data_IF_790239010871
#
_entry.id   IF_790239010871
#
_cell.length_a   1.000
_cell.length_b   1.000
_cell.length_c   1.000
_cell.angle_alpha   90.00
_cell.angle_beta   90.00
_cell.angle_gamma   90.00
#
_symmetry.space_group_name_H-M   'P 1'
#
loop_
_entity.id
_entity.type
_entity.pdbx_description
1 polymer ?
#
# COMPACT_ATOMS: atom_id res chain seq x y z
N UNK A 1 1.64 14.46 -57.92
CA UNK A 1 1.57 14.46 -57.01
C UNK A 1 -0.31 13.11 -56.95
N UNK A 2 -0.79 12.68 -56.02
CA UNK A 2 -0.42 12.88 -54.83
C UNK A 2 0.33 11.42 -54.60
N UNK A 3 1.28 11.85 -52.77
CA UNK A 3 2.37 11.03 -52.49
C UNK A 3 0.93 9.78 -51.39
N UNK A 4 1.61 8.51 -51.73
CA UNK A 4 0.74 8.15 -50.47
C UNK A 4 0.80 7.85 -49.12
N UNK A 5 0.21 8.64 -48.18
CA UNK A 5 0.53 9.01 -46.89
C UNK A 5 0.63 6.96 -46.21
N UNK A 6 1.86 7.43 -45.72
CA UNK A 6 2.43 6.06 -44.61
C UNK A 6 1.33 6.00 -43.91
N UNK A 7 0.19 4.88 -43.73
CA UNK A 7 -0.81 4.54 -43.31
C UNK A 7 -0.48 4.46 -41.85
N UNK A 8 -1.21 5.20 -40.70
CA UNK A 8 -1.24 5.29 -39.21
C UNK A 8 -1.01 4.10 -38.49
N UNK A 9 -1.04 3.00 -38.84
CA UNK A 9 -1.35 1.32 -38.91
C UNK A 9 -0.43 1.32 -37.35
N UNK A 10 1.00 1.91 -37.79
CA UNK A 10 2.44 1.77 -36.92
C UNK A 10 2.16 1.89 -35.62
N UNK A 11 1.35 3.11 -35.40
CA UNK A 11 2.10 3.61 -33.90
C UNK A 11 0.99 2.89 -32.91
N UNK A 12 -0.08 1.60 -32.99
CA UNK A 12 -0.98 1.34 -32.00
C UNK A 12 -0.46 -0.01 -31.71
N UNK A 13 0.17 -0.73 -32.53
CA UNK A 13 0.81 -1.69 -32.41
C UNK A 13 2.16 -2.02 -31.37
N UNK A 14 2.55 -1.00 -31.03
CA UNK A 14 3.75 -0.60 -29.90
C UNK A 14 3.62 -0.66 -28.57
N UNK A 15 2.39 -0.61 -28.31
CA UNK A 15 1.86 0.32 -26.82
C UNK A 15 0.78 -1.15 -26.04
N UNK A 16 0.81 -1.91 -26.66
CA UNK A 16 0.49 -3.11 -25.77
C UNK A 16 1.16 -4.16 -26.10
N UNK A 17 2.41 -4.05 -25.29
CA UNK A 17 3.65 -5.17 -24.41
C UNK A 17 2.25 -5.70 -23.59
N UNK A 18 2.20 -6.76 -23.95
CA UNK A 18 0.39 -7.76 -23.33
C UNK A 18 1.67 -8.83 -22.10
N UNK A 19 1.57 -7.85 -20.82
CA UNK A 19 1.72 -8.41 -19.83
C UNK A 19 2.59 -9.65 -20.09
N UNK A 20 3.55 -10.24 -20.02
CA UNK A 20 3.57 -11.55 -20.70
C UNK A 20 2.95 -12.68 -19.36
N UNK A 21 2.74 -13.94 -19.53
CA UNK A 21 1.93 -14.66 -18.71
C UNK A 21 3.04 -15.06 -17.52
N UNK A 22 4.21 -14.63 -17.58
CA UNK A 22 5.20 -14.51 -16.35
C UNK A 22 5.94 -13.88 -15.55
N UNK A 23 5.23 -12.76 -15.77
CA UNK A 23 5.20 -11.42 -14.94
C UNK A 23 4.83 -11.73 -13.30
N UNK A 24 5.28 -12.60 -12.65
CA UNK A 24 4.64 -12.86 -11.24
C UNK A 24 4.42 -11.37 -10.66
N UNK A 25 2.79 -11.35 -10.34
CA UNK A 25 3.01 -10.14 -9.34
C UNK A 25 4.07 -10.37 -8.22
N UNK A 26 5.04 -9.45 -8.22
CA UNK A 26 5.90 -9.13 -7.44
C UNK A 26 5.37 -7.93 -6.12
N UNK A 27 4.39 -8.77 -4.99
CA UNK A 27 3.89 -7.56 -3.93
C UNK A 27 5.48 -7.42 -3.12
N UNK A 28 5.71 -6.54 -2.70
CA UNK A 28 6.83 -6.57 -2.01
C UNK A 28 6.45 -5.84 -0.07
N UNK A 29 5.41 -5.05 -0.49
CA UNK A 29 4.66 -3.99 0.46
C UNK A 29 2.92 -4.23 0.49
N UNK A 30 2.18 -4.42 1.64
CA UNK A 30 0.79 -4.47 1.86
C UNK A 30 0.93 -3.01 2.34
N UNK A 31 -0.15 -2.11 2.44
CA UNK A 31 -0.37 -0.88 3.01
C UNK A 31 -1.59 -1.35 3.36
N UNK A 32 -2.19 -1.31 4.81
CA UNK A 32 -3.60 -1.13 5.58
C UNK A 32 -3.89 0.06 6.06
N UNK A 33 -4.79 1.01 6.05
CA UNK A 33 -4.94 2.21 6.67
C UNK A 33 -5.86 1.78 7.98
N UNK A 34 -5.77 2.31 8.67
CA UNK A 34 -6.18 1.97 10.14
C UNK A 34 -6.82 2.78 10.76
N UNK A 35 -7.94 3.28 11.30
CA UNK A 35 -8.59 4.40 11.60
C UNK A 35 -9.18 3.62 12.85
N UNK A 36 -8.85 2.55 13.25
CA UNK A 36 -9.97 1.70 14.47
C UNK A 36 -11.04 1.90 14.84
N UNK A 37 -11.82 1.62 13.60
CA UNK A 37 -12.85 1.41 13.66
C UNK A 37 -12.45 -0.07 13.45
N UNK A 38 -13.78 -0.69 13.68
CA UNK A 38 -14.08 -1.94 13.86
C UNK A 38 -14.23 -2.92 12.52
N UNK A 39 -14.30 -1.84 11.13
CA UNK A 39 -14.14 -2.19 9.71
C UNK A 39 -12.71 -1.91 9.46
N UNK A 40 -12.08 -1.15 9.86
CA UNK A 40 -10.83 -1.09 9.52
C UNK A 40 -9.54 -2.45 10.27
N UNK A 41 -9.99 -3.03 11.31
CA UNK A 41 -9.48 -4.05 12.19
C UNK A 41 -10.35 -4.96 11.15
N UNK A 42 -11.16 -5.34 11.15
CA UNK A 42 -11.60 -6.10 10.12
C UNK A 42 -11.14 -6.84 8.54
N UNK A 43 -10.06 -5.66 8.49
CA UNK A 43 -9.66 -5.19 6.65
C UNK A 43 -8.25 -6.14 6.74
N UNK A 44 -8.10 -6.56 8.39
CA UNK A 44 -6.69 -7.17 8.66
C UNK A 44 -6.65 -8.40 8.44
N UNK A 45 -7.89 -9.13 8.53
CA UNK A 45 -8.24 -10.99 7.98
C UNK A 45 -8.27 -10.98 6.71
N UNK A 46 -8.02 -9.75 6.10
CA UNK A 46 -7.58 -9.91 4.52
C UNK A 46 -6.33 -9.79 3.77
N UNK A 47 -5.67 -8.57 4.58
CA UNK A 47 -4.55 -7.46 4.72
C UNK A 47 -3.39 -8.72 5.06
N UNK A 48 -3.11 -9.59 6.06
CA UNK A 48 -2.66 -10.65 6.54
C UNK A 48 -2.16 -11.60 5.53
N UNK A 49 -3.02 -12.20 5.61
CA UNK A 49 -3.42 -13.26 4.52
C UNK A 49 -2.38 -12.97 3.06
N UNK A 50 -3.02 -11.78 2.78
CA UNK A 50 -2.03 -11.60 1.21
C UNK A 50 -0.57 -11.32 1.59
N UNK A 51 -0.31 -10.42 2.34
CA UNK A 51 0.78 -10.07 3.15
C UNK A 51 1.25 -11.84 2.95
N UNK A 52 1.26 -12.74 3.94
CA UNK A 52 1.55 -13.70 3.90
C UNK A 52 2.04 -14.45 2.57
N UNK A 53 1.29 -14.54 1.94
CA UNK A 53 0.91 -15.38 0.50
C UNK A 53 2.04 -14.56 -0.30
N UNK A 54 2.66 -13.63 0.01
CA UNK A 54 3.41 -12.57 -1.46
C UNK A 54 4.81 -12.81 -0.99
N UNK A 55 4.66 -12.74 0.65
CA UNK A 55 6.01 -12.70 1.81
C UNK A 55 6.20 -11.19 1.68
N UNK A 56 5.40 -10.34 1.67
CA UNK A 56 5.28 -9.36 1.51
C UNK A 56 5.42 -8.24 3.19
N UNK A 57 5.84 -7.05 3.03
CA UNK A 57 5.85 -6.64 4.33
C UNK A 57 4.49 -5.90 4.57
N UNK A 58 3.59 -6.51 5.79
CA UNK A 58 2.44 -5.37 5.53
C UNK A 58 2.73 -4.34 6.80
N UNK A 59 2.03 -2.93 6.54
CA UNK A 59 2.54 -1.96 6.49
C UNK A 59 1.28 -1.07 7.56
N UNK A 60 0.97 -1.08 8.35
CA UNK A 60 0.01 -0.13 8.80
C UNK A 60 -0.03 1.22 9.40
N UNK A 61 -1.00 2.05 8.61
CA UNK A 61 -0.91 3.29 8.84
C UNK A 61 -2.20 4.05 9.40
N UNK A 62 -2.04 4.41 10.87
CA UNK A 62 -2.82 5.43 11.41
C UNK A 62 -2.51 6.96 11.37
N UNK A 63 -3.96 7.64 10.93
CA UNK A 63 -3.36 8.97 10.47
C UNK A 63 -4.30 9.33 11.84
N UNK A 64 -3.21 10.39 12.54
CA UNK A 64 -4.10 10.94 13.66
C UNK A 64 -4.13 12.59 13.40
N UNK A 65 -5.23 13.57 13.40
CA UNK A 65 -5.74 14.82 13.01
C UNK A 65 -4.89 16.02 13.41
N UNK A 66 -3.85 15.68 14.55
CA UNK A 66 -3.13 15.99 15.45
C UNK A 66 -1.90 16.36 15.57
N UNK A 67 -1.25 16.64 14.11
CA UNK A 67 0.10 16.59 13.35
C UNK A 67 0.94 17.42 14.63
N UNK A 68 0.36 18.18 15.24
CA UNK A 68 0.86 19.22 15.80
C UNK A 68 1.73 18.93 17.46
N UNK A 69 0.95 17.94 18.16
CA UNK A 69 1.40 17.40 19.66
C UNK A 69 2.07 15.93 19.81
N UNK A 70 2.92 15.65 18.89
CA UNK A 70 3.60 14.51 19.23
C UNK A 70 5.23 15.24 19.31
N UNK A 71 5.53 15.62 20.51
CA UNK A 71 6.69 15.70 20.42
C UNK A 71 7.21 14.85 21.59
N UNK A 72 8.66 14.67 21.70
CA UNK A 72 9.56 13.70 22.14
C UNK A 72 9.13 13.10 22.98
N UNK A 73 8.83 14.09 24.17
CA UNK A 73 8.02 13.95 25.41
C UNK A 73 7.15 13.32 25.71
N UNK A 74 6.03 13.96 24.62
CA UNK A 74 4.86 13.47 24.46
C UNK A 74 4.43 11.84 24.16
N UNK A 75 5.33 11.10 23.18
CA UNK A 75 5.53 10.03 22.88
C UNK A 75 6.53 9.20 23.68
N UNK A 76 7.15 9.69 24.85
CA UNK A 76 7.68 9.35 25.97
C UNK A 76 6.96 8.60 26.93
N UNK A 77 5.92 9.52 27.21
CA UNK A 77 4.76 9.69 28.94
C UNK A 77 4.00 8.82 28.17
N UNK A 78 3.11 8.27 26.60
CA UNK A 78 3.01 7.78 26.40
C UNK A 78 3.21 6.08 26.31
N UNK A 79 4.40 5.77 25.88
CA UNK A 79 5.24 4.31 26.35
C UNK A 79 5.32 4.35 27.16
N UNK A 80 5.89 5.46 28.42
CA UNK A 80 5.83 4.40 30.07
C UNK A 80 4.01 4.40 30.52
N UNK A 81 2.97 5.31 30.11
CA UNK A 81 1.90 4.53 30.52
C UNK A 81 1.60 3.19 30.15
N UNK A 82 1.54 3.03 28.89
CA UNK A 82 1.70 1.75 28.24
C UNK A 82 2.15 0.71 28.49
N UNK A 83 3.44 0.95 29.16
CA UNK A 83 4.55 -0.23 29.51
C UNK A 83 3.62 -0.87 31.51
N UNK A 84 3.48 0.65 32.07
CA UNK A 84 2.85 0.15 33.67
C UNK A 84 1.55 -0.33 33.43
N UNK A 85 0.58 -0.25 32.14
CA UNK A 85 -0.95 -0.89 31.75
C UNK A 85 -0.58 -2.37 32.40
N UNK A 86 0.68 -3.16 31.67
CA UNK A 86 0.79 -4.15 31.80
C UNK A 86 1.17 -5.34 33.51
N UNK A 87 0.85 -4.48 34.33
CA UNK A 87 0.82 -5.13 36.15
C UNK A 87 -0.65 -5.41 36.20
#
# INVERSE_FOLDING_TARGET
MPQRTPSKRRAVEDSLEESRPDDKLNIRIVLAPIDLSAASMHALNYAIPIAERFQADLHLVYVHENGHEFSADAMSQLLYESAEMRT
#
